data_IF_378935045652
#
_entry.id   IF_378935045652
#
_cell.length_a   1.000
_cell.length_b   1.000
_cell.length_c   1.000
_cell.angle_alpha   90.00
_cell.angle_beta   90.00
_cell.angle_gamma   90.00
#
_symmetry.space_group_name_H-M   'P 1'
#
loop_
_entity.id
_entity.type
_entity.pdbx_description
1 polymer ?
#
# COMPACT_ATOMS: atom_id res chain seq x y z
N UNK A 1 18.61 23.18 -51.58
CA UNK A 1 18.82 24.03 -50.61
C UNK A 1 18.73 25.18 -50.99
N UNK A 2 18.15 26.16 -49.91
CA UNK A 2 18.45 27.63 -49.65
C UNK A 2 19.51 28.14 -49.61
N UNK A 3 19.87 29.20 -49.84
CA UNK A 3 20.93 30.06 -49.32
C UNK A 3 20.74 30.07 -47.68
N UNK A 4 19.86 30.15 -47.33
CA UNK A 4 19.78 30.38 -46.01
C UNK A 4 20.05 29.21 -45.21
N UNK A 5 19.07 28.04 -45.64
CA UNK A 5 19.53 26.91 -45.27
C UNK A 5 21.45 26.20 -45.15
N UNK A 6 21.94 26.64 -46.50
CA UNK A 6 23.48 26.71 -46.28
C UNK A 6 24.14 27.51 -44.91
N UNK A 7 23.67 28.40 -45.02
CA UNK A 7 24.30 29.58 -43.96
C UNK A 7 23.94 28.62 -42.61
N UNK A 8 22.94 28.46 -41.80
CA UNK A 8 22.42 27.31 -40.94
C UNK A 8 23.27 25.76 -40.74
N UNK A 9 23.10 25.28 -41.63
CA UNK A 9 23.84 24.17 -41.78
C UNK A 9 25.33 24.10 -41.79
N UNK A 10 25.80 25.53 -42.35
CA UNK A 10 27.28 25.86 -42.32
C UNK A 10 28.12 24.46 -43.18
N UNK A 11 27.89 23.74 -43.87
CA UNK A 11 28.88 22.78 -44.71
C UNK A 11 29.00 21.67 -43.65
N UNK A 12 27.58 21.10 -42.99
CA UNK A 12 27.34 20.17 -41.58
C UNK A 12 28.40 19.15 -42.25
N UNK A 13 28.09 18.94 -43.46
CA UNK A 13 28.54 17.51 -44.70
C UNK A 13 30.47 17.49 -44.78
N UNK A 14 30.96 18.52 -44.53
CA UNK A 14 32.33 18.59 -44.10
C UNK A 14 33.27 18.86 -42.66
N UNK A 15 33.45 17.50 -42.00
CA UNK A 15 34.09 17.75 -40.77
C UNK A 15 34.89 18.62 -40.36
N UNK A 16 35.69 19.23 -41.23
CA UNK A 16 36.79 19.89 -41.03
C UNK A 16 36.20 21.27 -40.60
N UNK A 17 35.18 21.36 -40.47
CA UNK A 17 34.30 23.01 -41.14
C UNK A 17 33.66 22.63 -39.29
N UNK A 18 34.01 23.61 -38.00
CA UNK A 18 33.19 23.76 -36.78
C UNK A 18 31.96 24.22 -37.23
N UNK A 19 30.74 23.68 -37.17
CA UNK A 19 30.05 24.39 -37.52
C UNK A 19 28.53 23.77 -36.34
N UNK A 20 26.91 23.35 -37.18
CA UNK A 20 26.15 22.67 -36.58
C UNK A 20 26.69 21.31 -35.69
N UNK A 21 26.08 21.01 -34.90
CA UNK A 21 26.80 19.62 -34.11
C UNK A 21 25.04 18.98 -34.66
N UNK A 22 25.44 17.39 -35.63
CA UNK A 22 24.23 16.97 -35.82
C UNK A 22 24.15 15.80 -35.20
N UNK A 23 24.64 15.97 -34.17
CA UNK A 23 24.81 14.92 -32.77
C UNK A 23 23.46 15.24 -31.75
N UNK A 24 23.60 16.49 -31.75
CA UNK A 24 22.61 16.89 -30.68
C UNK A 24 21.31 17.38 -31.34
N UNK A 25 20.03 17.55 -30.79
CA UNK A 25 18.81 17.84 -31.20
C UNK A 25 18.69 19.38 -31.06
N UNK A 26 18.67 20.24 -32.05
CA UNK A 26 17.95 22.07 -31.77
C UNK A 26 17.00 22.21 -31.30
N UNK A 27 16.21 23.32 -30.45
CA UNK A 27 14.35 23.50 -30.30
C UNK A 27 14.90 24.05 -31.91
N UNK A 28 13.08 24.01 -32.05
CA UNK A 28 12.40 23.90 -33.29
C UNK A 28 10.98 24.79 -32.97
N UNK A 29 10.26 25.48 -33.96
CA UNK A 29 9.61 25.45 -34.74
C UNK A 29 8.49 25.44 -35.60
N UNK A 30 8.01 24.12 -35.65
CA UNK A 30 7.40 24.31 -37.52
C UNK A 30 6.26 24.83 -37.66
N UNK A 31 5.88 25.78 -38.70
CA UNK A 31 5.24 26.60 -39.08
C UNK A 31 4.05 25.93 -40.33
N UNK A 32 2.73 25.92 -40.50
CA UNK A 32 2.08 25.16 -41.42
C UNK A 32 1.37 26.70 -41.90
N UNK A 33 1.50 27.02 -43.08
CA UNK A 33 0.72 28.48 -43.82
C UNK A 33 0.79 29.99 -43.02
N UNK A 34 2.21 29.91 -42.49
CA UNK A 34 2.38 30.93 -41.66
C UNK A 34 2.51 30.97 -40.31
N UNK A 35 1.33 30.05 -39.41
CA UNK A 35 0.83 29.78 -38.48
C UNK A 35 1.89 28.84 -37.47
N UNK A 36 2.47 29.22 -36.51
CA UNK A 36 2.58 27.68 -35.37
C UNK A 36 2.25 26.75 -35.30
N UNK A 37 2.53 26.02 -36.14
CA UNK A 37 2.05 24.74 -35.67
C UNK A 37 2.42 23.22 -34.52
N UNK A 38 3.72 23.56 -34.21
CA UNK A 38 4.38 22.85 -33.65
C UNK A 38 5.55 23.09 -33.06
N UNK A 39 5.27 22.99 -31.85
CA UNK A 39 7.11 23.09 -30.83
C UNK A 39 8.04 22.03 -30.68
N UNK A 40 9.41 21.83 -30.96
CA UNK A 40 9.63 20.69 -30.81
C UNK A 40 11.59 20.96 -30.98
N UNK A 41 12.10 19.69 -31.46
CA UNK A 41 13.34 19.83 -32.06
C UNK A 41 13.48 19.17 -33.25
N UNK A 42 14.53 19.84 -34.16
CA UNK A 42 14.98 19.08 -35.08
C UNK A 42 16.74 18.10 -34.80
N UNK A 43 16.62 16.98 -35.67
CA UNK A 43 17.52 16.74 -35.73
C UNK A 43 17.92 16.22 -37.10
N UNK A 44 19.32 16.79 -37.37
CA UNK A 44 19.65 16.94 -38.69
C UNK A 44 20.14 15.11 -39.18
N UNK A 45 19.51 14.82 -40.50
CA UNK A 45 19.79 13.38 -40.84
C UNK A 45 20.93 13.17 -41.65
N UNK A 46 21.13 13.91 -42.61
CA UNK A 46 21.80 13.97 -43.43
C UNK A 46 21.82 15.22 -44.51
N UNK A 47 22.71 15.19 -45.45
CA UNK A 47 22.40 15.93 -47.11
C UNK A 47 22.87 15.08 -48.40
N UNK A 48 21.74 15.63 -49.48
CA UNK A 48 22.41 14.69 -50.06
C UNK A 48 22.52 16.31 -51.65
N UNK A 49 23.62 15.28 -52.07
CA UNK A 49 24.75 16.37 -52.89
C UNK A 49 24.63 16.61 -55.04
N UNK A 50 23.88 17.37 -55.10
CA UNK A 50 23.90 17.13 -56.49
C UNK A 50 25.10 18.21 -57.13
N UNK A 51 25.98 17.40 -58.14
CA UNK A 51 27.26 18.59 -58.79
C UNK A 51 28.01 18.97 -57.58
N UNK A 52 28.05 18.05 -56.49
CA UNK A 52 29.04 18.91 -55.38
C UNK A 52 28.49 20.03 -54.54
N UNK A 53 27.55 20.07 -54.89
CA UNK A 53 26.44 21.11 -53.95
C UNK A 53 25.55 20.57 -53.26
N UNK A 54 25.00 21.28 -51.87
CA UNK A 54 23.80 20.48 -51.22
C UNK A 54 22.68 21.06 -52.00
N UNK A 55 22.08 19.83 -52.21
CA UNK A 55 20.59 19.68 -52.86
C UNK A 55 19.86 19.38 -52.20
N UNK A 56 19.71 19.01 -51.08
CA UNK A 56 18.43 18.58 -49.73
C UNK A 56 19.26 18.19 -48.65
N UNK A 57 18.59 18.72 -47.71
CA UNK A 57 18.58 19.11 -46.22
C UNK A 57 17.78 18.05 -45.52
N UNK A 58 18.10 16.95 -45.11
CA UNK A 58 17.26 16.16 -44.40
C UNK A 58 17.07 15.95 -42.83
N UNK A 59 15.73 16.40 -42.66
CA UNK A 59 15.66 16.60 -41.07
C UNK A 59 14.71 15.64 -40.38
N UNK A 60 14.59 15.56 -39.14
CA UNK A 60 13.55 14.94 -38.38
C UNK A 60 13.22 15.74 -37.67
N UNK A 61 11.87 16.11 -37.51
CA UNK A 61 11.17 17.12 -36.49
C UNK A 61 10.75 16.12 -35.44
N UNK A 62 11.24 16.11 -34.56
CA UNK A 62 11.01 15.56 -33.02
C UNK A 62 9.66 16.31 -32.46
N UNK A 63 8.25 16.65 -32.38
CA UNK A 63 7.80 17.34 -31.98
C UNK A 63 7.68 17.18 -30.09
N UNK A 64 7.46 18.22 -29.48
CA UNK A 64 7.20 18.27 -28.27
C UNK A 64 6.38 17.29 -27.62
N UNK A 65 6.32 15.92 -28.45
CA UNK A 65 5.27 14.91 -27.21
C UNK A 65 5.97 14.65 -26.32
N UNK A 66 5.54 14.33 -25.05
CA UNK A 66 5.66 14.47 -23.96
C UNK A 66 6.34 12.76 -24.17
N UNK A 67 7.60 12.39 -24.45
CA UNK A 67 7.69 11.12 -23.89
C UNK A 67 7.90 10.57 -22.39
N UNK A 68 6.54 9.90 -22.49
CA UNK A 68 6.32 9.57 -20.76
C UNK A 68 7.24 8.23 -19.88
N UNK A 69 7.61 7.57 -21.60
CA UNK A 69 8.81 7.08 -21.43
C UNK A 69 10.34 7.35 -20.81
N UNK A 70 10.58 8.01 -20.93
CA UNK A 70 12.32 8.66 -20.70
C UNK A 70 11.73 9.43 -19.40
N UNK A 71 10.23 10.36 -18.91
CA UNK A 71 10.35 10.68 -17.82
C UNK A 71 9.48 9.70 -16.82
N UNK A 72 9.04 9.04 -16.50
CA UNK A 72 8.46 8.07 -15.93
C UNK A 72 9.45 6.44 -15.58
N UNK A 73 10.44 6.12 -17.07
CA UNK A 73 10.83 5.06 -16.51
C UNK A 73 10.25 3.64 -16.63
N UNK A 74 11.07 2.69 -15.47
CA UNK A 74 10.43 1.57 -15.45
C UNK A 74 9.82 2.17 -13.84
N UNK A 75 9.88 3.18 -13.23
CA UNK A 75 8.44 3.07 -11.65
C UNK A 75 7.72 2.43 -12.36
N UNK A 76 7.35 1.53 -10.94
CA UNK A 76 6.07 0.74 -10.73
C UNK A 76 5.48 1.98 -9.69
N UNK A 77 3.99 2.00 -9.60
CA UNK A 77 2.88 2.65 -9.14
C UNK A 77 3.50 2.47 -7.21
N UNK A 78 3.79 0.96 -6.90
CA UNK A 78 3.96 0.52 -5.66
C UNK A 78 5.43 1.77 -4.75
N UNK A 79 6.25 2.30 -6.13
CA UNK A 79 7.40 3.26 -5.80
C UNK A 79 7.18 4.73 -5.88
N UNK A 80 6.07 4.77 -6.08
CA UNK A 80 5.65 6.36 -5.69
C UNK A 80 5.54 6.91 -3.98
N UNK A 81 6.62 7.08 -3.57
CA UNK A 81 6.83 7.51 -2.66
C UNK A 81 5.47 8.70 -1.09
N UNK A 82 4.61 8.83 -2.15
CA UNK A 82 3.84 9.78 -2.09
C UNK A 82 2.29 9.35 -1.80
N UNK A 83 2.55 8.34 -2.13
CA UNK A 83 1.01 7.29 -1.82
C UNK A 83 1.17 6.52 -0.32
N UNK A 84 2.36 7.11 0.91
CA UNK A 84 2.55 7.12 1.93
C UNK A 84 1.38 7.62 2.81
N UNK A 85 1.07 9.12 2.17
CA UNK A 85 0.02 9.80 2.80
C UNK A 85 -1.18 9.52 2.74
N UNK A 86 -1.69 8.36 2.15
CA UNK A 86 -2.88 7.71 2.03
C UNK A 86 -3.17 6.35 2.90
N UNK A 87 -2.14 6.01 3.73
CA UNK A 87 -2.17 5.12 4.53
C UNK A 87 -3.25 5.30 5.74
N UNK A 88 -3.67 3.98 6.43
CA UNK A 88 -4.49 4.26 7.09
C UNK A 88 -4.44 3.05 8.17
N UNK A 89 -5.12 3.09 9.69
CA UNK A 89 -5.27 1.34 10.28
C UNK A 89 -6.65 1.17 10.06
N UNK A 90 -6.63 -0.03 9.32
CA UNK A 90 -7.71 -0.94 8.93
C UNK A 90 -8.32 -1.86 10.08
N UNK A 91 -9.36 -1.24 10.77
CA UNK A 91 -9.77 -1.72 11.84
C UNK A 91 -11.44 -1.20 11.50
N UNK A 92 -12.78 -2.18 12.34
CA UNK A 92 -14.30 -1.96 12.24
C UNK A 92 -14.27 -0.18 12.10
N UNK A 93 -13.90 0.72 12.98
CA UNK A 93 -14.27 2.26 13.27
C UNK A 93 -14.14 3.06 11.62
N UNK A 94 -12.88 2.54 10.88
CA UNK A 94 -12.30 3.38 10.36
C UNK A 94 -12.81 2.92 8.75
N UNK A 95 -13.11 1.72 8.51
CA UNK A 95 -13.92 1.17 7.56
C UNK A 95 -14.88 1.36 7.44
N UNK A 96 -16.49 1.38 8.30
CA UNK A 96 -17.26 1.77 8.39
C UNK A 96 -17.42 3.26 8.55
N UNK A 97 -16.62 4.21 8.62
CA UNK A 97 -16.52 5.81 8.79
C UNK A 97 -16.42 5.20 6.56
N UNK A 98 -15.37 5.55 6.71
CA UNK A 98 -14.12 5.16 4.78
C UNK A 98 -15.66 4.33 4.09
N UNK A 99 -16.35 3.86 4.68
CA UNK A 99 -17.48 2.99 4.03
C UNK A 99 -18.62 4.10 3.54
N UNK A 100 -18.88 4.55 4.73
CA UNK A 100 -20.15 5.80 4.61
C UNK A 100 -19.74 7.06 3.41
N UNK A 101 -18.56 8.15 4.63
CA UNK A 101 -18.08 9.29 3.76
C UNK A 101 -16.84 8.95 3.22
N UNK A 102 -16.39 8.26 3.27
CA UNK A 102 -14.39 8.11 2.94
C UNK A 102 -13.95 8.75 3.49
N UNK A 103 -12.49 8.84 3.11
CA UNK A 103 -11.53 9.13 3.84
C UNK A 103 -10.80 10.49 3.32
N UNK A 104 -10.93 11.78 3.79
CA UNK A 104 -10.44 12.83 2.97
C UNK A 104 -9.05 12.73 3.17
N UNK A 105 -7.90 12.85 2.39
CA UNK A 105 -6.33 13.44 2.81
C UNK A 105 -5.97 14.76 2.10
N UNK A 106 -5.25 15.39 2.83
CA UNK A 106 -4.65 16.36 3.21
C UNK A 106 -3.08 16.02 2.21
N UNK A 107 -3.02 16.46 1.05
CA UNK A 107 -2.16 16.49 0.07
C UNK A 107 -1.27 17.41 -0.43
N UNK A 108 -0.69 17.50 0.54
CA UNK A 108 0.31 19.03 0.59
C UNK A 108 -0.44 20.08 0.32
N UNK A 109 -0.74 21.23 -0.54
CA UNK A 109 -1.26 21.73 -0.53
C UNK A 109 -2.93 22.03 -0.65
N UNK A 110 -3.30 20.95 -1.39
CA UNK A 110 -4.57 20.65 -1.63
C UNK A 110 -5.46 19.44 -0.75
N UNK A 111 -6.27 19.12 -0.55
CA UNK A 111 -7.58 18.08 0.04
C UNK A 111 -7.72 17.36 -1.22
N UNK A 112 -7.88 16.04 -0.69
CA UNK A 112 -8.38 14.52 -1.79
C UNK A 112 -9.24 14.50 -0.99
N UNK A 113 -10.40 15.14 -1.74
CA UNK A 113 -12.02 14.00 -1.27
C UNK A 113 -12.22 13.35 -1.10
N UNK A 114 -12.90 12.39 -0.46
CA UNK A 114 -12.55 10.87 -0.96
C UNK A 114 -11.69 10.25 -1.26
N UNK A 115 -10.79 10.64 -0.91
CA UNK A 115 -9.25 9.82 -0.82
C UNK A 115 -9.06 8.35 -1.58
N UNK A 116 -10.01 7.59 -0.23
CA UNK A 116 -10.03 6.45 0.15
C UNK A 116 -11.36 6.06 0.14
N UNK A 117 -12.13 5.14 0.01
CA UNK A 117 -13.39 4.44 0.02
C UNK A 117 -13.56 3.30 -0.09
N UNK A 118 -14.30 2.54 0.32
CA UNK A 118 -14.71 0.81 0.53
C UNK A 118 -16.08 0.65 -0.01
N UNK A 119 -15.58 0.23 -1.76
CA UNK A 119 -16.55 -0.25 -2.45
C UNK A 119 -16.89 -1.45 -1.95
N UNK A 120 -18.45 -1.41 -2.40
CA UNK A 120 -19.03 -2.95 -1.79
C UNK A 120 -19.09 -3.46 -2.82
N UNK A 121 -18.22 -4.34 -3.52
CA UNK A 121 -17.33 -4.46 -4.59
C UNK A 121 -16.63 -6.37 -3.78
N UNK A 122 -16.90 -7.37 -4.16
CA UNK A 122 -16.40 -8.73 -3.51
C UNK A 122 -16.11 -9.71 -4.83
N UNK A 123 -15.17 -10.22 -5.05
CA UNK A 123 -14.79 -11.99 -5.84
C UNK A 123 -15.56 -12.80 -5.99
N UNK A 124 -15.71 -13.31 -4.48
CA UNK A 124 -16.18 -14.40 -3.48
C UNK A 124 -17.86 -14.67 -3.66
N UNK A 125 -18.02 -13.23 -3.48
CA UNK A 125 -19.75 -13.26 -2.64
C UNK A 125 -20.30 -12.58 -3.49
N UNK A 126 -21.89 -12.48 -3.68
CA UNK A 126 -22.94 -11.57 -4.11
C UNK A 126 -23.03 -10.61 -2.85
N UNK A 127 -22.94 -9.55 -3.36
CA UNK A 127 -23.93 -8.16 -1.77
C UNK A 127 -25.41 -7.66 -2.79
N UNK A 128 -26.12 -7.92 -2.44
CA UNK A 128 -27.11 -7.97 -2.11
C UNK A 128 -27.59 -7.13 -1.05
N UNK A 129 -29.00 -6.37 -1.13
CA UNK A 129 -29.93 -5.65 -0.19
C UNK A 129 -30.95 -6.13 0.28
N UNK A 130 -31.51 -7.39 1.09
CA UNK A 130 -33.10 -7.76 1.01
C UNK A 130 -33.30 -7.13 2.40
N UNK A 131 -34.78 -6.29 2.50
CA UNK A 131 -35.50 -5.85 3.58
C UNK A 131 -36.47 -6.89 4.24
N UNK A 132 -36.41 -7.42 3.23
CA UNK A 132 -37.60 -8.69 3.74
C UNK A 132 -36.91 -9.75 4.50
N UNK A 133 -35.84 -10.28 4.85
CA UNK A 133 -34.81 -11.12 5.42
C UNK A 133 -35.38 -12.89 5.36
N UNK A 134 -35.87 -13.05 4.20
CA UNK A 134 -35.28 -14.80 3.83
C UNK A 134 -34.38 -15.04 3.56
N UNK A 135 -32.98 -14.01 3.16
CA UNK A 135 -32.22 -13.78 2.37
C UNK A 135 -31.22 -14.00 3.58
N UNK A 136 -30.45 -15.45 4.32
CA UNK A 136 -29.07 -14.89 5.34
C UNK A 136 -27.96 -14.95 4.45
N UNK A 137 -26.90 -14.37 5.39
CA UNK A 137 -25.63 -15.13 4.30
C UNK A 137 -25.44 -16.18 4.26
N UNK A 138 -24.57 -16.45 3.13
CA UNK A 138 -23.86 -17.80 2.94
C UNK A 138 -22.44 -17.67 2.63
N UNK A 139 -21.95 -18.06 1.59
CA UNK A 139 -20.50 -18.51 1.14
C UNK A 139 -20.90 -17.57 0.12
N UNK A 140 -21.45 -17.48 -0.49
CA UNK A 140 -21.91 -16.54 -2.07
C UNK A 140 -22.87 -15.55 -2.01
N UNK A 141 -23.46 -15.59 -0.84
CA UNK A 141 -24.24 -14.61 -0.61
C UNK A 141 -24.19 -13.33 0.49
N UNK A 142 -24.30 -12.38 0.54
CA UNK A 142 -24.01 -11.70 2.14
C UNK A 142 -24.86 -10.13 1.76
N UNK A 143 -26.02 -10.47 2.63
CA UNK A 143 -27.25 -9.10 3.14
C UNK A 143 -26.90 -8.14 3.48
N UNK A 144 -26.33 -6.96 2.69
CA UNK A 144 -25.80 -5.89 3.81
C UNK A 144 -27.15 -5.31 4.73
N UNK A 145 -27.78 -5.77 5.20
CA UNK A 145 -29.17 -5.50 5.81
C UNK A 145 -28.72 -6.25 6.98
N UNK A 146 -28.63 -4.79 8.34
CA UNK A 146 -28.63 -4.67 9.37
C UNK A 146 -29.74 -5.47 10.04
N UNK A 147 -29.95 -6.47 11.11
CA UNK A 147 -31.30 -6.95 11.62
C UNK A 147 -30.43 -7.45 12.94
N UNK A 148 -30.35 -6.27 14.02
CA UNK A 148 -30.08 -7.25 15.29
C UNK A 148 -28.58 -7.60 15.81
N UNK A 149 -28.35 -8.09 16.42
CA UNK A 149 -26.97 -8.77 16.96
C UNK A 149 -26.85 -9.96 15.81
N UNK A 150 -27.63 -10.37 15.47
CA UNK A 150 -27.50 -11.77 14.05
C UNK A 150 -26.11 -11.36 13.40
N UNK A 151 -25.34 -12.61 13.48
CA UNK A 151 -24.05 -12.77 12.47
C UNK A 151 -24.47 -13.55 11.28
N UNK A 152 -26.29 -13.35 10.83
CA UNK A 152 -26.19 -14.51 9.95
C UNK A 152 -26.56 -12.68 8.80
N UNK A 153 -26.40 -11.97 9.13
CA UNK A 153 -26.46 -10.78 8.04
C UNK A 153 -25.08 -9.30 8.58
N UNK A 154 -24.81 -8.42 7.25
CA UNK A 154 -24.09 -7.66 7.08
C UNK A 154 -23.24 -8.77 6.60
N UNK A 155 -22.17 -7.48 6.03
CA UNK A 155 -20.90 -7.74 5.54
C UNK A 155 -20.03 -8.00 6.22
N UNK A 156 -18.86 -8.82 5.93
CA UNK A 156 -17.82 -9.24 7.22
C UNK A 156 -16.57 -8.10 6.69
N UNK A 157 -16.13 -7.34 7.87
CA UNK A 157 -15.10 -6.25 7.38
C UNK A 157 -14.06 -6.41 6.56
N UNK A 158 -13.86 -8.23 6.87
CA UNK A 158 -12.44 -8.66 6.29
C UNK A 158 -12.95 -9.39 4.72
N UNK A 159 -13.95 -8.84 4.17
CA UNK A 159 -14.47 -9.03 2.84
C UNK A 159 -14.51 -7.56 2.05
N UNK A 160 -13.95 -6.33 2.88
CA UNK A 160 -14.09 -4.98 2.32
C UNK A 160 -12.86 -4.55 1.99
N UNK A 161 -12.67 -4.38 0.87
CA UNK A 161 -11.13 -3.56 0.50
C UNK A 161 -11.71 -1.73 -0.21
N UNK A 162 -10.12 -1.43 0.27
CA UNK A 162 -10.44 -0.40 -0.36
C UNK A 162 -10.06 0.33 -1.31
N UNK A 163 -10.57 1.20 -2.14
CA UNK A 163 -10.13 2.22 -3.50
C UNK A 163 -9.85 3.08 -3.05
N UNK A 164 -8.59 3.64 -4.08
CA UNK A 164 -7.99 4.86 -3.94
C UNK A 164 -8.25 5.69 -5.23
N UNK A 165 -8.73 6.85 -4.85
CA UNK A 165 -9.05 7.93 -5.85
C UNK A 165 -8.01 7.97 -7.22
N UNK A 166 -8.11 7.82 -8.55
CA UNK A 166 -7.38 7.79 -9.44
C UNK A 166 -6.60 9.24 -9.88
N UNK A 167 -7.23 10.48 -9.05
CA UNK A 167 -6.58 11.78 -9.33
C UNK A 167 -5.47 11.60 -8.35
N UNK A 168 -5.54 10.82 -6.99
CA UNK A 168 -4.74 10.84 -5.58
C UNK A 168 -3.33 10.39 -6.14
N UNK A 169 -3.39 9.54 -7.29
CA UNK A 169 -2.66 8.80 -7.89
C UNK A 169 -1.63 9.77 -9.23
N UNK A 170 -2.77 10.22 -10.09
CA UNK A 170 -2.13 11.50 -10.92
C UNK A 170 -1.00 12.43 -9.64
N UNK A 171 -2.01 12.79 -8.72
CA UNK A 171 -1.24 13.95 -8.10
C UNK A 171 0.29 12.88 -7.75
N UNK A 172 0.36 12.26 -7.46
CA UNK A 172 1.18 11.03 -6.87
C UNK A 172 2.64 11.34 -7.83
N UNK A 173 1.89 10.84 -8.89
CA UNK A 173 3.21 10.48 -10.25
C UNK A 173 3.54 12.56 -10.35
N UNK A 174 3.12 13.12 -10.22
CA UNK A 174 3.80 14.68 -10.86
C UNK A 174 4.37 14.70 -9.67
N UNK A 175 4.38 14.60 -8.51
CA UNK A 175 5.00 15.25 -7.43
C UNK A 175 6.44 14.00 -7.37
N UNK A 176 6.23 13.05 -7.77
CA UNK A 176 7.22 12.11 -8.08
C UNK A 176 8.44 12.04 -9.21
N UNK A 177 7.69 12.83 -10.17
CA UNK A 177 8.65 13.35 -11.42
C UNK A 177 9.07 14.51 -12.06
N UNK A 178 8.45 15.29 -11.02
CA UNK A 178 8.89 16.61 -10.78
C UNK A 178 8.06 17.41 -12.21
N UNK A 179 6.94 16.85 -12.57
CA UNK A 179 6.12 17.59 -13.64
C UNK A 179 4.77 18.03 -13.22
N UNK A 180 4.14 19.01 -13.67
CA UNK A 180 2.43 18.64 -13.94
C UNK A 180 1.70 19.19 -14.88
N UNK A 181 0.41 18.37 -14.97
CA UNK A 181 -0.51 17.85 -16.00
C UNK A 181 -1.43 19.30 -15.68
N UNK A 182 -1.31 19.76 -16.94
CA UNK A 182 -2.88 20.74 -17.41
C UNK A 182 -4.38 20.36 -16.58
N UNK A 183 -4.70 21.12 -15.63
CA UNK A 183 -6.28 21.18 -15.38
C UNK A 183 -7.40 20.82 -15.87
N UNK A 184 -7.13 21.18 -17.44
CA UNK A 184 -8.16 20.78 -18.39
C UNK A 184 -9.09 19.35 -18.12
N UNK A 185 -8.22 18.22 -18.70
CA UNK A 185 -8.54 17.24 -18.10
C UNK A 185 -8.95 17.05 -16.27
N UNK A 186 -7.37 16.87 -15.70
CA UNK A 186 -7.02 15.96 -14.78
C UNK A 186 -7.27 16.72 -13.60
N UNK A 187 -8.91 16.78 -13.17
CA UNK A 187 -9.33 18.11 -12.36
C UNK A 187 -10.28 17.81 -11.68
N UNK A 188 -10.59 18.16 -10.49
CA UNK A 188 -11.87 18.06 -9.56
C UNK A 188 -12.66 18.60 -10.64
N UNK A 189 -13.34 19.30 -11.40
CA UNK A 189 -14.46 19.49 -11.79
C UNK A 189 -14.82 18.41 -13.22
N UNK A 190 -14.04 17.97 -13.31
CA UNK A 190 -14.34 16.66 -14.03
C UNK A 190 -14.80 15.31 -13.90
N UNK A 191 -16.37 15.54 -13.64
CA UNK A 191 -16.73 14.53 -12.64
C UNK A 191 -16.60 13.10 -13.31
N UNK A 192 -16.62 12.78 -14.12
CA UNK A 192 -16.30 11.57 -15.17
C UNK A 192 -14.66 11.17 -14.67
N UNK A 193 -13.74 11.91 -14.86
CA UNK A 193 -13.04 11.14 -14.62
C UNK A 193 -12.81 11.67 -12.76
N UNK A 194 -12.97 12.60 -12.11
CA UNK A 194 -12.69 12.28 -10.49
C UNK A 194 -13.06 11.41 -9.82
N UNK A 195 -14.35 10.60 -9.70
CA UNK A 195 -15.05 9.82 -9.33
C UNK A 195 -14.83 8.28 -9.80
N UNK A 196 -13.47 8.03 -10.77
CA UNK A 196 -12.63 6.65 -10.65
C UNK A 196 -12.12 6.31 -9.74
N UNK A 197 -12.38 5.55 -9.61
CA UNK A 197 -11.27 4.42 -8.39
C UNK A 197 -10.27 3.61 -8.84
N UNK A 198 -9.73 3.50 -7.92
CA UNK A 198 -8.55 2.04 -8.08
C UNK A 198 -9.30 1.07 -7.35
N UNK A 199 -9.43 -0.27 -6.98
CA UNK A 199 -9.60 -1.27 -6.14
C UNK A 199 -8.25 -1.67 -5.71
N UNK A 200 -8.04 -2.12 -4.70
CA UNK A 200 -6.80 -1.80 -3.87
C UNK A 200 -6.98 -3.45 -3.21
N UNK A 201 -6.01 -4.44 -3.60
CA UNK A 201 -5.71 -5.95 -3.24
C UNK A 201 -4.25 -6.40 -3.55
N UNK A 202 -3.62 -7.21 -2.57
CA UNK A 202 -2.51 -7.15 -3.12
C UNK A 202 -2.46 -8.29 -4.21
N UNK A 203 -1.39 -9.62 -4.91
CA UNK A 203 -1.22 -10.02 -6.04
C UNK A 203 -2.47 -12.09 -5.52
N UNK A 204 -2.73 -11.86 -4.36
CA UNK A 204 -3.39 -13.16 -3.82
C UNK A 204 -4.79 -12.45 -3.51
N UNK A 205 -4.70 -11.58 -3.82
CA UNK A 205 -6.41 -11.07 -3.32
C UNK A 205 -6.81 -11.04 -2.31
N UNK A 206 -6.32 -9.95 -1.12
CA UNK A 206 -6.01 -10.03 0.58
C UNK A 206 -5.48 -8.54 0.40
N UNK A 207 -5.66 -7.98 1.43
CA UNK A 207 -4.88 -6.92 1.92
C UNK A 207 -3.60 -6.65 2.65
N UNK A 208 -3.02 -7.82 3.27
CA UNK A 208 -2.21 -8.06 3.86
C UNK A 208 -1.68 -9.31 3.27
N UNK A 209 -0.14 -8.80 2.94
CA UNK A 209 1.20 -9.95 2.74
C UNK A 209 1.05 -10.79 3.74
N UNK A 210 0.99 -12.27 3.62
CA UNK A 210 1.15 -13.22 4.57
C UNK A 210 2.08 -13.08 5.92
N UNK A 211 3.35 -12.17 5.88
CA UNK A 211 3.85 -11.65 6.86
C UNK A 211 2.33 -11.43 8.31
N UNK A 212 2.59 -12.30 8.90
CA UNK A 212 1.86 -12.54 10.02
C UNK A 212 3.01 -11.06 11.16
N UNK A 213 2.35 -10.47 11.20
CA UNK A 213 2.93 -8.90 12.11
C UNK A 213 3.05 -9.72 13.60
N UNK A 214 4.49 -9.50 14.38
CA UNK A 214 4.34 -10.47 15.54
C UNK A 214 4.09 -8.74 16.64
N UNK A 215 3.41 -8.91 17.43
CA UNK A 215 2.84 -8.32 18.61
C UNK A 215 3.15 -8.87 19.75
N UNK A 216 4.14 -7.78 20.88
CA UNK A 216 4.64 -8.07 21.82
C UNK A 216 3.27 -8.16 22.91
N UNK A 217 3.52 -9.53 23.91
CA UNK A 217 2.86 -9.51 24.90
C UNK A 217 3.21 -8.31 25.70
N UNK A 218 2.41 -7.25 26.06
CA UNK A 218 3.31 -6.17 26.93
C UNK A 218 2.30 -6.36 28.51
N UNK A 219 2.93 -5.70 29.39
CA UNK A 219 2.00 -5.37 30.59
C UNK A 219 2.46 -7.01 31.77
N UNK A 220 3.50 -7.63 31.76
CA UNK A 220 3.98 -8.09 32.66
C UNK A 220 4.32 -7.51 33.44
N UNK A 221 3.99 -7.92 35.25
CA UNK A 221 4.64 -7.18 36.19
C UNK A 221 3.24 -6.86 37.40
N UNK A 222 2.14 -7.24 37.23
CA UNK A 222 0.88 -7.58 37.76
C UNK A 222 0.99 -8.71 38.69
N UNK A 223 2.04 -8.83 39.66
CA UNK A 223 2.46 -10.01 40.32
C UNK A 223 1.42 -10.48 40.88
N UNK A 224 0.78 -11.14 41.12
CA UNK A 224 0.10 -12.30 41.97
C UNK A 224 0.70 -13.37 42.89
N UNK A 225 0.81 -13.14 43.75
CA UNK A 225 1.61 -14.54 44.28
C UNK A 225 2.94 -13.89 45.63
N UNK A 226 3.24 -15.28 45.66
CA UNK A 226 4.78 -14.82 46.49
C UNK A 226 6.32 -14.05 45.37
N UNK A 227 5.95 -13.20 45.82
CA UNK A 227 7.26 -12.52 45.10
C UNK A 227 8.82 -12.25 45.45
N UNK A 228 8.72 -13.15 46.75
CA UNK A 228 10.20 -13.59 47.00
C UNK A 228 10.66 -13.97 45.61
N UNK A 229 10.08 -14.90 44.87
CA UNK A 229 11.19 -16.13 44.30
C UNK A 229 10.82 -15.68 42.69
N UNK A 230 10.53 -13.96 42.07
CA UNK A 230 10.50 -13.54 40.95
C UNK A 230 11.33 -12.44 40.82
N UNK A 231 12.45 -12.31 40.11
CA UNK A 231 13.60 -11.32 39.74
C UNK A 231 13.29 -10.94 38.55
N UNK A 232 13.47 -9.74 37.82
CA UNK A 232 13.46 -9.13 36.57
C UNK A 232 12.25 -9.82 35.57
N UNK A 233 11.28 -9.83 36.51
CA UNK A 233 10.07 -9.04 35.73
C UNK A 233 10.05 -7.59 35.09
N UNK A 234 10.28 -7.56 34.06
CA UNK A 234 9.74 -6.22 33.08
C UNK A 234 8.56 -5.76 32.66
N UNK A 235 7.75 -4.75 31.98
CA UNK A 235 6.68 -4.44 31.78
C UNK A 235 6.69 -5.55 29.99
N UNK A 236 7.91 -6.09 29.73
CA UNK A 236 7.98 -6.54 28.00
C UNK A 236 8.55 -7.74 28.48
N UNK A 237 9.25 -8.57 29.47
CA UNK A 237 9.91 -9.22 29.71
C UNK A 237 10.15 -10.40 30.49
N UNK A 238 10.37 -11.79 31.00
CA UNK A 238 10.98 -12.20 32.30
C UNK A 238 12.18 -12.70 31.98
N UNK A 239 12.99 -12.74 32.86
CA UNK A 239 14.56 -13.46 33.38
C UNK A 239 14.07 -14.81 34.10
N UNK A 240 14.31 -15.43 33.69
CA UNK A 240 14.68 -16.68 34.21
C UNK A 240 16.25 -16.87 34.79
N UNK A 241 16.19 -16.73 36.06
CA UNK A 241 17.90 -16.64 36.64
C UNK A 241 18.50 -18.15 37.03
N UNK A 242 17.27 -19.24 36.72
CA UNK A 242 17.40 -19.85 37.43
C UNK A 242 18.47 -21.27 36.10
N UNK A 243 19.43 -22.17 37.50
CA UNK A 243 19.93 -22.76 36.99
C UNK A 243 19.47 -24.08 36.30
N UNK A 244 19.09 -25.14 35.37
CA UNK A 244 18.18 -26.69 35.35
C UNK A 244 18.60 -27.46 36.06
N UNK A 245 19.96 -27.14 37.00
CA UNK A 245 20.40 -28.46 37.34
C UNK A 245 19.91 -28.63 39.05
N UNK A 246 19.27 -27.73 39.98
CA UNK A 246 18.90 -28.02 40.68
C UNK A 246 17.00 -27.65 41.22
N UNK A 247 16.31 -26.92 40.36
CA UNK A 247 14.57 -26.57 40.06
C UNK A 247 14.60 -26.35 38.67
N UNK A 248 13.62 -26.95 38.80
CA UNK A 248 12.69 -26.78 37.53
C UNK A 248 11.84 -25.95 37.27
N UNK A 249 11.92 -24.83 36.41
CA UNK A 249 10.48 -23.89 35.83
C UNK A 249 9.49 -24.22 34.79
N UNK A 250 8.51 -24.22 35.05
CA UNK A 250 7.66 -24.07 33.67
C UNK A 250 7.09 -23.12 33.61
N UNK A 251 6.47 -22.49 32.40
CA UNK A 251 5.66 -21.56 31.86
C UNK A 251 4.60 -22.09 31.58
N UNK A 252 3.31 -21.39 32.25
CA UNK A 252 1.76 -21.83 31.55
C UNK A 252 1.67 -20.00 30.93
N UNK A 253 1.08 -20.34 29.84
CA UNK A 253 0.76 -19.30 29.41
C UNK A 253 -0.85 -19.86 28.54
N UNK A 254 -1.95 -18.73 28.91
CA UNK A 254 -3.13 -19.25 28.50
C UNK A 254 -3.51 -18.14 27.70
N UNK A 255 -4.00 -17.90 26.35
CA UNK A 255 -4.19 -17.08 25.23
C UNK A 255 -5.93 -17.48 25.50
N UNK A 256 -6.53 -16.33 25.43
CA UNK A 256 -7.93 -16.16 24.88
C UNK A 256 -8.17 -15.30 24.05
N UNK A 257 -7.99 -15.38 22.65
CA UNK A 257 -8.74 -14.88 21.75
C UNK A 257 -9.86 -14.27 21.80
N UNK A 258 -10.34 -12.76 21.23
CA UNK A 258 -11.56 -12.49 21.17
C UNK A 258 -11.89 -12.18 19.59
N UNK A 259 -12.20 -13.81 18.81
CA UNK A 259 -12.45 -13.54 17.35
C UNK A 259 -11.99 -15.33 16.74
N UNK A 260 -12.24 -15.48 15.52
CA UNK A 260 -12.82 -16.40 15.25
C UNK A 260 -10.99 -17.29 14.04
N UNK A 261 -10.61 -15.66 14.12
CA UNK A 261 -9.02 -15.83 13.29
C UNK A 261 -7.72 -16.64 13.97
N UNK A 262 -6.96 -17.42 13.02
CA UNK A 262 -5.68 -18.05 13.62
C UNK A 262 -5.00 -17.01 13.65
N UNK A 263 -4.10 -18.01 14.74
CA UNK A 263 -3.35 -16.99 15.41
C UNK A 263 -1.69 -17.92 15.59
N UNK A 264 -0.40 -17.39 15.95
CA UNK A 264 0.77 -18.13 16.41
C UNK A 264 1.05 -17.33 17.59
N UNK A 265 1.41 -18.41 18.33
CA UNK A 265 2.17 -17.85 19.92
C UNK A 265 3.69 -17.85 19.56
N UNK A 266 4.13 -17.09 19.75
CA UNK A 266 5.67 -17.16 20.16
C UNK A 266 6.34 -16.86 21.09
N UNK A 267 7.58 -18.03 21.52
CA UNK A 267 8.26 -17.33 22.85
C UNK A 267 9.43 -17.01 22.05
N UNK A 268 10.48 -16.45 22.92
CA UNK A 268 11.65 -15.61 22.18
C UNK A 268 12.11 -15.90 23.77
N UNK A 269 13.63 -16.20 24.16
CA UNK A 269 14.52 -16.77 24.78
C UNK A 269 15.89 -15.81 24.40
N UNK A 270 16.01 -15.21 25.18
CA UNK A 270 17.54 -13.70 24.86
C UNK A 270 17.63 -13.34 23.22
N UNK A 271 15.89 -12.88 22.81
CA UNK A 271 16.11 -12.74 21.46
C UNK A 271 15.92 -13.56 20.39
N UNK A 272 16.00 -14.63 20.63
CA UNK A 272 15.70 -15.32 19.79
C UNK A 272 14.59 -16.45 19.66
N UNK A 273 14.11 -17.11 18.51
CA UNK A 273 13.09 -17.97 18.76
C UNK A 273 13.10 -19.16 19.66
N UNK A 274 12.48 -19.10 20.80
CA UNK A 274 12.77 -20.21 21.48
C UNK A 274 11.83 -21.57 20.98
N UNK A 275 10.74 -20.90 21.02
CA UNK A 275 9.48 -21.90 21.26
C UNK A 275 8.11 -21.16 20.08
N UNK A 276 7.26 -22.06 19.09
CA UNK A 276 6.75 -21.21 18.71
C UNK A 276 5.50 -22.42 18.69
N UNK A 277 3.97 -22.07 18.20
CA UNK A 277 2.81 -22.75 18.31
C UNK A 277 1.87 -22.48 16.88
N UNK A 278 2.04 -22.56 16.26
CA UNK A 278 1.23 -22.22 14.84
C UNK A 278 -0.17 -22.39 14.65
N UNK A 279 -0.89 -21.68 13.90
CA UNK A 279 -2.04 -21.90 13.09
C UNK A 279 -3.76 -22.49 14.83
N UNK A 280 -2.76 -21.76 15.70
CA UNK A 280 -3.76 -21.59 17.02
C UNK A 280 -5.87 -20.62 16.56
N UNK A 281 -6.48 -21.65 16.60
CA UNK A 281 -7.31 -20.86 16.19
C UNK A 281 -8.69 -20.64 17.64
N UNK A 282 -8.67 -19.20 17.35
CA UNK A 282 -9.95 -18.66 18.36
C UNK A 282 -11.21 -19.15 18.40
N UNK A 283 -11.86 -19.35 19.25
CA UNK A 283 -13.72 -19.86 19.12
C UNK A 283 -14.34 -18.71 19.87
N UNK A 284 -14.98 -18.42 18.98
CA UNK A 284 -15.93 -17.67 19.81
C UNK A 284 -17.68 -17.91 19.73
N UNK A 285 -17.59 -19.19 20.93
CA UNK A 285 -19.05 -19.48 21.18
C UNK A 285 -19.40 -18.98 22.70
N UNK A 286 -20.25 -18.36 22.97
CA UNK A 286 -20.56 -17.56 24.62
C UNK A 286 -20.48 -18.91 25.32
N UNK A 287 -19.40 -18.56 26.56
CA UNK A 287 -19.32 -19.44 27.44
C UNK A 287 -18.28 -20.40 27.66
N UNK A 288 -17.70 -21.01 26.72
CA UNK A 288 -16.22 -21.67 26.83
C UNK A 288 -15.41 -21.20 25.66
N UNK A 289 -14.59 -20.01 26.07
CA UNK A 289 -13.52 -20.18 25.08
C UNK A 289 -12.71 -21.21 25.14
N UNK A 290 -12.51 -22.12 24.01
CA UNK A 290 -11.09 -22.78 23.99
C UNK A 290 -9.76 -22.02 24.36
N UNK A 291 -9.41 -21.67 25.27
CA UNK A 291 -8.19 -20.92 25.84
C UNK A 291 -6.86 -21.94 25.33
N UNK A 292 -6.32 -22.12 24.62
CA UNK A 292 -4.59 -22.58 24.55
C UNK A 292 -3.84 -22.04 25.87
N UNK A 293 -3.80 -23.53 26.31
CA UNK A 293 -2.86 -23.47 27.87
C UNK A 293 -1.95 -24.29 26.84
N UNK A 294 -0.94 -23.66 27.26
CA UNK A 294 0.81 -24.02 26.90
C UNK A 294 1.61 -24.65 28.14
N UNK A 295 2.20 -26.03 28.89
CA UNK A 295 2.91 -25.68 29.84
C UNK A 295 4.43 -25.64 28.80
N UNK A 296 5.49 -25.60 29.63
CA UNK A 296 7.03 -25.39 28.55
C UNK A 296 7.96 -25.56 29.88
N UNK A 297 8.97 -26.05 29.62
CA UNK A 297 10.34 -26.25 30.52
C UNK A 297 10.70 -25.10 30.01
N UNK A 298 11.17 -24.06 30.72
CA UNK A 298 11.92 -22.70 30.63
C UNK A 298 13.53 -22.84 31.12
N UNK A 299 14.63 -22.95 30.72
CA UNK A 299 16.19 -22.96 30.96
C UNK A 299 16.34 -21.42 31.38
N UNK A 300 17.64 -21.21 31.87
CA UNK A 300 18.04 -19.55 32.51
C UNK A 300 18.05 -19.07 30.88
N UNK A 301 17.57 -17.56 30.81
CA UNK A 301 17.63 -16.52 29.71
C UNK A 301 16.31 -16.09 30.06
N UNK A 302 16.70 -14.82 29.56
CA UNK A 302 15.59 -13.98 29.24
C UNK A 302 14.15 -14.21 27.92
N UNK A 303 13.16 -14.09 28.74
CA UNK A 303 12.02 -14.55 27.71
C UNK A 303 10.68 -12.88 27.40
N UNK A 304 10.75 -13.17 26.04
CA UNK A 304 9.86 -12.51 25.63
C UNK A 304 8.57 -13.11 24.92
N UNK A 305 7.24 -12.95 25.12
CA UNK A 305 6.20 -13.16 24.01
C UNK A 305 5.59 -12.64 23.54
N UNK A 306 5.24 -13.18 21.90
CA UNK A 306 4.45 -12.71 20.98
C UNK A 306 3.02 -13.25 20.34
N UNK A 307 2.09 -12.60 19.83
CA UNK A 307 1.06 -13.29 19.27
C UNK A 307 1.50 -12.61 17.62
N UNK A 308 1.34 -13.82 16.74
CA UNK A 308 1.49 -13.36 15.08
C UNK A 308 0.12 -13.84 14.57
N UNK A 309 -0.54 -12.76 14.29
CA UNK A 309 -1.48 -13.00 13.28
C UNK A 309 -1.86 -12.02 12.12
N UNK A 310 -2.61 -12.61 10.98
CA UNK A 310 -2.63 -11.58 9.69
C UNK A 310 -3.93 -11.25 10.13
N UNK A 311 -5.09 -11.41 11.27
CA UNK A 311 -6.19 -11.24 11.20
C UNK A 311 -6.29 -10.40 12.43
N UNK A 312 -7.09 -8.88 12.18
CA UNK A 312 -7.64 -8.17 13.26
C UNK A 312 -8.48 -8.21 14.55
N UNK A 313 -7.82 -8.93 15.40
CA UNK A 313 -8.42 -9.27 16.86
C UNK A 313 -7.35 -9.29 18.21
N UNK A 314 -8.34 -9.09 19.10
CA UNK A 314 -7.87 -8.69 20.37
C UNK A 314 -7.90 -9.91 20.85
N UNK A 315 -6.83 -9.91 21.50
CA UNK A 315 -6.09 -11.27 22.44
C UNK A 315 -5.82 -10.92 24.11
N UNK A 316 -6.28 -11.94 25.22
CA UNK A 316 -6.15 -11.81 26.55
C UNK A 316 -4.82 -13.05 26.85
N UNK A 317 -4.19 -12.26 27.54
CA UNK A 317 -3.15 -13.33 28.15
C UNK A 317 -2.97 -13.28 29.53
N UNK A 318 -3.31 -14.72 30.06
CA UNK A 318 -2.21 -15.25 31.59
C UNK A 318 -0.89 -15.47 31.08
N UNK A 319 -0.31 -15.46 31.97
CA UNK A 319 1.13 -15.89 32.43
C UNK A 319 1.64 -16.25 33.40
N UNK A 320 1.52 -17.43 33.95
CA UNK A 320 2.08 -17.80 35.42
C UNK A 320 3.27 -18.70 35.03
N UNK A 321 4.36 -18.44 35.83
CA UNK A 321 5.63 -19.47 36.10
C UNK A 321 5.42 -20.33 37.27
N UNK A 322 5.92 -21.55 37.01
CA UNK A 322 5.68 -22.59 38.29
C UNK A 322 6.83 -23.16 38.19
N UNK A 323 7.06 -22.81 39.87
CA UNK A 323 8.69 -23.44 40.15
C UNK A 323 8.37 -24.67 40.86
N UNK A 324 8.83 -26.01 40.71
CA UNK A 324 8.67 -26.70 41.39
C UNK A 324 10.47 -26.77 41.71
N UNK A 325 10.28 -26.69 43.26
CA UNK A 325 11.14 -26.98 44.17
C UNK A 325 12.01 -28.05 44.52
N UNK A 326 13.15 -28.54 44.25
CA UNK A 326 13.35 -29.36 45.03
C UNK A 326 14.27 -29.35 46.37
N UNK A 327 14.25 -30.65 47.36
CA UNK A 327 15.06 -30.68 48.50
C UNK A 327 13.80 -30.67 50.13
N UNK A 328 14.43 -29.49 50.97
CA UNK A 328 13.50 -29.71 52.17
C UNK A 328 12.07 -29.12 51.89
N UNK A 329 12.33 -28.33 51.18
CA UNK A 329 10.84 -27.05 50.66
C UNK A 329 10.64 -27.98 49.60
N UNK A 330 10.13 -29.04 49.41
CA UNK A 330 9.07 -29.68 48.23
C UNK A 330 8.01 -29.06 48.17
N UNK A 331 7.67 -28.81 46.60
CA UNK A 331 6.37 -27.87 46.66
C UNK A 331 6.46 -27.36 45.25
N UNK A 332 5.30 -27.34 44.63
CA UNK A 332 5.26 -26.10 43.32
C UNK A 332 4.79 -25.00 43.84
N UNK A 333 5.37 -24.13 43.57
CA UNK A 333 4.77 -22.19 43.10
C UNK A 333 4.40 -21.75 42.15
N UNK A 334 2.97 -21.18 42.39
CA UNK A 334 2.54 -20.72 40.86
C UNK A 334 2.50 -19.52 41.11
N UNK A 335 3.18 -18.38 40.12
CA UNK A 335 3.11 -16.79 40.39
C UNK A 335 2.73 -16.33 39.18
N UNK A 336 1.72 -15.74 38.74
CA UNK A 336 1.52 -15.13 37.59
C UNK A 336 1.71 -13.71 37.83
N UNK A 337 2.86 -13.46 36.54
CA UNK A 337 3.28 -12.58 35.82
C UNK A 337 2.49 -11.76 34.94
N UNK A 338 1.15 -12.16 34.63
CA UNK A 338 0.35 -11.32 34.18
C UNK A 338 -0.78 -11.82 33.97
N UNK A 339 -2.05 -11.29 34.49
CA UNK A 339 -3.56 -11.73 34.68
C UNK A 339 -4.36 -11.23 34.21
N UNK A 340 -4.85 -11.61 33.03
CA UNK A 340 -6.02 -11.30 32.15
C UNK A 340 -6.45 -10.04 31.73
N UNK A 341 -5.32 -8.91 31.98
CA UNK A 341 -5.36 -7.37 31.75
C UNK A 341 -5.09 -7.26 30.18
N UNK A 342 -5.59 -6.05 29.82
CA UNK A 342 -5.63 -5.16 28.43
C UNK A 342 -5.21 -6.48 27.32
N UNK A 343 -6.52 -6.32 26.63
CA UNK A 343 -6.22 -6.90 25.15
C UNK A 343 -5.23 -6.10 24.24
N UNK A 344 -4.67 -6.29 23.70
CA UNK A 344 -3.86 -5.69 22.31
C UNK A 344 -4.95 -5.99 21.41
N UNK A 345 -5.03 -4.58 20.66
CA UNK A 345 -6.11 -4.78 19.61
C UNK A 345 -4.45 -4.68 18.45
N UNK A 346 -5.10 -5.41 17.50
CA UNK A 346 -4.02 -5.54 15.78
C UNK A 346 -5.13 -4.85 14.90
N UNK A 347 -4.60 -2.95 15.24
CA UNK A 347 -4.94 -3.12 14.34
C UNK A 347 -3.74 -2.48 13.18
N UNK A 348 -4.32 -3.31 11.87
CA UNK A 348 -3.37 -3.57 10.73
C UNK A 348 -3.57 -2.08 10.16
N UNK A 349 -2.23 -1.57 9.87
CA UNK A 349 -2.10 -0.64 8.86
C UNK A 349 -2.30 -0.80 7.53
N UNK A 350 -2.76 -0.25 6.43
CA UNK A 350 -2.64 -0.30 5.17
C UNK A 350 -2.06 0.35 4.16
N UNK A 351 -0.69 -0.07 3.95
CA UNK A 351 0.03 0.01 3.27
C UNK A 351 -0.65 0.86 1.70
N UNK A 352 -0.60 1.74 1.34
CA UNK A 352 -1.36 1.85 -0.12
C UNK A 352 -0.22 0.99 -0.90
N UNK A 353 0.85 1.24 -0.72
CA UNK A 353 2.45 0.59 -1.65
C UNK A 353 2.52 -0.62 -2.41
N UNK A 354 1.67 -1.41 -0.82
CA UNK A 354 1.91 -3.00 -0.70
C UNK A 354 0.48 -3.62 -1.60
N UNK A 355 -0.70 -3.11 -1.68
CA UNK A 355 -1.75 -3.70 -1.71
C UNK A 355 -1.94 -3.04 -3.40
N UNK A 356 -1.68 -1.36 -3.83
CA UNK A 356 -1.91 -1.24 -5.17
C UNK A 356 -1.00 -2.01 -6.06
N UNK A 357 -1.64 -2.19 -7.44
CA UNK A 357 -1.41 -2.64 -8.36
C UNK A 357 0.04 -3.06 -9.26
N UNK A 358 0.76 -4.66 -9.32
CA UNK A 358 2.16 -4.38 -10.05
C UNK A 358 2.21 -3.73 -11.16
N UNK A 359 2.33 -2.76 -11.57
CA UNK A 359 2.00 -2.15 -13.08
C UNK A 359 3.44 -0.51 -12.89
N UNK A 360 3.69 -0.53 -14.07
CA UNK A 360 4.40 0.43 -14.43
C UNK A 360 3.49 1.65 -14.11
N UNK A 361 4.03 2.86 -13.95
CA UNK A 361 3.45 4.57 -13.70
C UNK A 361 3.02 4.62 -15.41
N UNK A 362 3.97 4.79 -15.94
CA UNK A 362 3.64 4.73 -17.37
C UNK A 362 2.66 3.83 -17.99
N UNK A 363 2.23 2.33 -17.72
CA UNK A 363 1.30 1.93 -18.44
C UNK A 363 -0.01 2.69 -17.92
N UNK A 364 0.16 3.17 -16.62
CA UNK A 364 -1.11 2.97 -15.70
C UNK A 364 -1.76 4.52 -16.98
N UNK A 365 -0.58 5.69 -16.49
CA UNK A 365 -1.12 6.74 -17.29
C UNK A 365 -1.36 6.91 -18.70
N UNK A 366 -0.62 5.69 -19.79
CA UNK A 366 -1.16 5.26 -21.38
C UNK A 366 -2.50 4.94 -20.79
N UNK A 367 -2.84 4.06 -19.82
CA UNK A 367 -3.92 3.46 -20.16
C UNK A 367 -5.24 4.17 -19.77
N UNK A 368 -4.77 5.54 -18.85
CA UNK A 368 -5.96 6.05 -19.36
C UNK A 368 -6.22 7.45 -19.79
N UNK A 369 -4.74 7.59 -20.75
CA UNK A 369 -5.08 8.03 -21.91
C UNK A 369 -5.75 7.39 -23.23
N UNK A 370 -5.89 6.00 -22.90
CA UNK A 370 -7.00 5.64 -23.95
C UNK A 370 -8.15 5.26 -23.91
N UNK A 371 -8.53 5.25 -22.01
CA UNK A 371 -9.64 5.09 -21.76
C UNK A 371 -10.49 6.40 -21.74
N UNK A 372 -9.92 7.53 -22.40
CA UNK A 372 -10.74 8.84 -22.53
C UNK A 372 -10.35 9.45 -23.65
N UNK A 373 -9.52 8.81 -24.50
CA UNK A 373 -9.12 9.26 -25.66
C UNK A 373 -8.41 10.11 -25.24
N UNK A 374 -7.43 10.31 -24.77
CA UNK A 374 -6.65 11.78 -24.25
C UNK A 374 -5.33 12.13 -25.30
N UNK A 375 -5.12 13.21 -25.48
CA UNK A 375 -3.28 13.76 -26.06
C UNK A 375 -2.95 14.25 -24.88
N UNK A 376 -1.44 14.37 -25.66
CA UNK A 376 -1.03 15.17 -24.40
C UNK A 376 0.13 15.86 -25.31
N UNK A 377 0.55 17.28 -24.81
CA UNK A 377 1.95 18.10 -25.64
C UNK A 377 2.48 18.89 -24.58
N UNK A 378 3.98 19.36 -24.66
CA UNK A 378 4.29 19.82 -23.74
C UNK A 378 4.30 21.38 -24.11
N UNK A 379 4.05 22.17 -23.39
CA UNK A 379 4.64 23.78 -23.47
C UNK A 379 6.45 24.24 -23.21
N UNK A 380 6.23 25.18 -23.94
CA UNK A 380 7.55 25.79 -23.32
C UNK A 380 7.44 25.73 -22.09
N UNK A 381 6.96 26.14 -21.00
CA UNK A 381 7.15 26.54 -19.75
C UNK A 381 7.20 24.70 -19.02
N UNK A 382 6.82 23.60 -19.71
CA UNK A 382 7.35 22.90 -19.38
C UNK A 382 6.15 21.56 -18.50
N UNK A 383 4.84 22.66 -18.61
CA UNK A 383 3.98 21.81 -18.68
C UNK A 383 3.39 20.83 -19.58
N UNK A 384 2.83 19.91 -19.22
CA UNK A 384 2.12 18.93 -20.25
C UNK A 384 0.44 18.77 -20.34
N UNK A 385 0.42 19.71 -21.37
CA UNK A 385 -1.35 19.80 -21.56
C UNK A 385 -2.09 18.36 -21.57
N UNK A 386 -3.20 18.20 -21.49
CA UNK A 386 -3.76 16.99 -21.69
C UNK A 386 -5.06 17.54 -21.58
N UNK A 387 -5.29 17.34 -22.90
CA UNK A 387 -6.78 17.15 -23.58
C UNK A 387 -7.90 16.04 -24.47
N UNK A 388 -8.56 15.66 -24.19
CA UNK A 388 -9.66 15.03 -25.35
C UNK A 388 -9.10 15.10 -26.83
N UNK A 389 -9.20 14.48 -27.92
CA UNK A 389 -8.65 14.28 -28.72
C UNK A 389 -9.73 15.56 -29.54
N UNK A 390 -11.05 15.44 -29.71
CA UNK A 390 -12.08 16.15 -29.32
C UNK A 390 -11.89 17.66 -29.49
N UNK A 391 -10.99 17.93 -28.33
CA UNK A 391 -11.37 19.17 -27.55
C UNK A 391 -9.87 19.93 -28.40
N UNK A 392 -8.98 18.77 -28.71
CA UNK A 392 -7.49 19.03 -29.42
C UNK A 392 -7.73 19.93 -30.88
N UNK A 393 -8.50 18.44 -31.50
CA UNK A 393 -8.66 19.39 -32.88
C UNK A 393 -9.72 20.71 -32.99
N UNK A 394 -11.07 20.70 -32.09
CA UNK A 394 -11.59 21.51 -32.24
C UNK A 394 -11.15 23.14 -31.61
N UNK A 395 -10.07 23.39 -30.88
CA UNK A 395 -9.25 24.02 -30.84
C UNK A 395 -7.89 24.13 -31.39
N UNK A 396 -7.99 23.47 -32.39
CA UNK A 396 -6.68 23.87 -33.89
C UNK A 396 -7.34 24.44 -34.85
N UNK A 397 -9.18 24.64 -35.19
CA UNK A 397 -9.46 25.30 -35.83
C UNK A 397 -9.67 26.56 -35.76
#
# INVERSE_FOLDING_TARGET
ASKQNNKIFKHFYNYHIDGFDARTKKNAKLYVNFKEYKEGKIKFEGVELKNNKPHTYKLTFFGNTVNFKDKLGETKLSNLKQLRLFNFDYNSTNVAEYLVNGKDVQFFTEEIIDAIVFPLITTESRIVFDSNSSVVNTAKIKNARRFGNSTNYGIPMSELKPAIRIYAIIRAIELQFGFEFSRDFFTKENVEFYNIYMWLHNKEGGLFTDQSSQYPVTGLGNITGDNNFIRGVTTNSFVNEFDDSKDKRELRINVKPNGTGSYNLVIKKDGEEFQRWDNLVGTTTNSSTTNKVVNLEIPQGTYTFFIETVVASSYETDITIIHDLKGFLKGKREITIRDGGTSFQNDQNINISSIIPDMLSIDFVVGLFKMFNLTAYTEASGKVIVKSLDEYYTSST
#
